data_IF_023643992771
#
_entry.id   IF_023643992771
#
_cell.length_a   1.000
_cell.length_b   1.000
_cell.length_c   1.000
_cell.angle_alpha   90.00
_cell.angle_beta   90.00
_cell.angle_gamma   90.00
#
_symmetry.space_group_name_H-M   'P 1'
#
loop_
_entity.id
_entity.type
_entity.pdbx_description
1 polymer ?
#
# COMPACT_ATOMS: atom_id res chain seq x y z
N UNK A 1 21.82 -1.01 -25.82
CA UNK A 1 20.32 0.21 -25.76
C UNK A 1 20.54 0.79 -24.54
N UNK A 2 19.65 1.75 -24.00
CA UNK A 2 19.75 2.68 -23.09
C UNK A 2 18.36 2.81 -22.86
N UNK A 3 18.33 3.17 -21.15
CA UNK A 3 16.75 3.66 -20.95
C UNK A 3 16.68 4.88 -21.00
N UNK A 4 15.49 4.94 -21.95
CA UNK A 4 14.94 6.75 -22.63
C UNK A 4 13.66 7.26 -21.37
N UNK A 5 13.97 8.12 -20.97
CA UNK A 5 13.12 8.70 -19.92
C UNK A 5 13.25 10.75 -19.97
N UNK A 6 12.12 10.94 -19.24
CA UNK A 6 12.18 12.68 -18.86
C UNK A 6 12.62 12.92 -17.74
N UNK A 7 12.67 14.18 -16.99
CA UNK A 7 12.85 14.61 -16.08
C UNK A 7 11.13 15.35 -16.26
N UNK A 8 10.86 15.29 -16.55
CA UNK A 8 9.18 15.81 -17.53
C UNK A 8 8.34 15.54 -18.09
N UNK A 9 6.76 15.25 -17.81
CA UNK A 9 6.26 13.91 -19.00
C UNK A 9 5.61 15.22 -20.28
N UNK A 10 5.72 16.19 -20.52
CA UNK A 10 5.36 16.65 -21.69
C UNK A 10 6.24 17.02 -22.15
N UNK A 11 7.52 17.06 -21.70
CA UNK A 11 9.16 17.07 -22.30
C UNK A 11 9.50 15.70 -23.57
N UNK A 12 9.58 16.30 -24.61
CA UNK A 12 9.92 15.44 -25.72
C UNK A 12 11.33 15.11 -25.15
N UNK A 13 11.65 14.08 -25.73
CA UNK A 13 13.41 13.61 -26.24
C UNK A 13 13.66 12.95 -27.37
N UNK A 14 14.79 13.13 -27.75
CA UNK A 14 15.39 12.56 -29.05
C UNK A 14 15.88 11.64 -28.51
N UNK A 15 15.53 10.37 -29.56
CA UNK A 15 15.81 8.90 -29.11
C UNK A 15 17.36 9.20 -29.72
N UNK A 16 18.83 8.07 -29.41
CA UNK A 16 19.87 8.34 -29.99
C UNK A 16 20.03 7.92 -31.48
N UNK A 17 21.04 8.28 -31.95
CA UNK A 17 20.26 8.17 -33.26
C UNK A 17 19.42 8.75 -34.21
N UNK A 18 18.60 9.63 -33.94
CA UNK A 18 17.55 10.49 -34.25
C UNK A 18 17.80 11.66 -33.79
N UNK A 19 16.93 12.35 -35.02
CA UNK A 19 16.47 13.78 -35.01
C UNK A 19 15.27 14.75 -34.69
N UNK A 20 14.30 13.39 -34.29
CA UNK A 20 12.64 13.00 -34.33
C UNK A 20 12.27 13.30 -32.44
N UNK A 21 12.05 14.66 -32.24
CA UNK A 21 11.78 14.17 -30.72
C UNK A 21 10.80 13.67 -30.50
N UNK A 22 10.14 12.55 -29.29
CA UNK A 22 9.21 11.63 -29.05
C UNK A 22 8.95 11.98 -27.32
N UNK A 23 7.43 11.57 -27.51
CA UNK A 23 7.39 11.41 -25.55
C UNK A 23 7.62 10.17 -25.37
N UNK A 24 8.31 10.00 -24.16
CA UNK A 24 9.33 9.24 -23.72
C UNK A 24 8.77 8.49 -22.06
N UNK A 25 8.03 9.62 -21.71
CA UNK A 25 7.07 9.43 -20.25
C UNK A 25 5.54 9.53 -20.85
N UNK A 26 4.44 8.46 -20.35
CA UNK A 26 3.11 9.03 -20.46
C UNK A 26 2.94 10.42 -19.62
N UNK A 27 1.90 10.54 -20.13
CA UNK A 27 1.10 12.12 -19.48
C UNK A 27 0.97 11.89 -18.12
N UNK A 28 0.29 10.90 -17.41
CA UNK A 28 -0.02 10.44 -15.89
C UNK A 28 0.91 9.25 -15.70
N UNK A 29 2.30 9.46 -16.42
CA UNK A 29 3.31 8.92 -16.26
C UNK A 29 4.19 8.85 -15.14
N UNK A 30 5.63 8.31 -14.92
CA UNK A 30 6.07 8.58 -13.71
C UNK A 30 7.18 9.71 -14.37
N UNK A 31 7.30 10.34 -12.99
CA UNK A 31 8.19 11.17 -13.14
C UNK A 31 8.93 11.57 -11.30
N UNK A 32 9.76 11.70 -11.45
CA UNK A 32 10.48 11.99 -9.42
C UNK A 32 9.95 12.72 -9.04
N UNK A 33 9.04 12.92 -8.34
CA UNK A 33 9.04 14.46 -7.47
C UNK A 33 7.88 15.11 -8.52
N UNK A 34 7.28 14.77 -9.38
CA UNK A 34 6.86 16.12 -10.21
C UNK A 34 5.17 15.94 -9.93
N UNK A 35 4.86 16.83 -9.29
CA UNK A 35 3.33 16.99 -8.67
C UNK A 35 1.79 16.31 -9.97
N UNK A 36 0.89 16.02 -9.39
CA UNK A 36 -0.14 15.41 -9.85
C UNK A 36 0.26 13.90 -11.25
N UNK A 37 1.38 13.32 -10.35
CA UNK A 37 1.77 12.31 -11.08
C UNK A 37 2.04 11.11 -9.90
N UNK A 38 1.81 9.76 -10.12
CA UNK A 38 2.14 8.49 -9.36
C UNK A 38 3.50 8.77 -9.32
N UNK A 39 3.82 8.67 -7.89
CA UNK A 39 5.22 8.32 -7.79
C UNK A 39 6.15 7.07 -7.11
N UNK A 40 4.61 6.03 -7.03
CA UNK A 40 4.95 4.67 -6.99
C UNK A 40 5.38 3.91 -8.39
N UNK A 41 4.47 4.15 -9.01
CA UNK A 41 3.87 3.60 -10.50
C UNK A 41 3.24 3.22 -10.80
N UNK A 42 1.90 3.30 -9.10
CA UNK A 42 0.50 2.69 -8.94
C UNK A 42 -0.44 3.71 -8.71
N UNK A 43 -1.71 3.07 -9.47
CA UNK A 43 -2.51 4.13 -8.79
C UNK A 43 -4.11 2.99 -8.19
N UNK A 44 -4.35 3.74 -7.42
CA UNK A 44 -5.93 3.14 -6.66
C UNK A 44 -7.12 3.12 -7.45
N UNK A 45 -7.40 1.83 -7.54
CA UNK A 45 -9.05 1.44 -8.44
C UNK A 45 -9.88 1.55 -7.53
N UNK A 46 -9.53 0.95 -6.41
CA UNK A 46 -10.83 0.36 -5.15
C UNK A 46 -11.33 1.97 -5.10
N UNK A 47 -12.72 1.63 -4.72
CA UNK A 47 -13.92 3.11 -5.12
C UNK A 47 -14.30 3.69 -6.23
N UNK A 48 -13.40 3.27 -7.25
CA UNK A 48 -13.64 3.89 -8.39
C UNK A 48 -14.85 3.41 -9.14
N UNK A 49 -15.42 4.64 -9.85
CA UNK A 49 -17.02 3.74 -10.63
C UNK A 49 -16.61 3.65 -12.04
N UNK A 50 -16.38 2.20 -12.36
CA UNK A 50 -16.23 1.94 -13.83
C UNK A 50 -16.98 2.71 -14.81
N UNK A 51 -18.48 3.21 -14.46
CA UNK A 51 -18.99 3.81 -15.82
C UNK A 51 -18.55 4.71 -16.27
N UNK A 52 -18.48 4.93 -17.87
CA UNK A 52 -17.90 6.01 -18.71
C UNK A 52 -18.31 7.17 -18.61
N UNK A 53 -17.36 8.13 -17.61
CA UNK A 53 -17.74 9.47 -17.54
C UNK A 53 -17.92 9.63 -16.36
N UNK A 54 -17.88 8.81 -15.13
CA UNK A 54 -17.79 8.54 -14.27
C UNK A 54 -16.91 9.85 -12.89
N UNK A 55 -15.89 10.13 -13.92
CA UNK A 55 -14.91 11.16 -13.00
C UNK A 55 -15.09 12.13 -13.39
N UNK A 56 -16.32 12.68 -14.64
CA UNK A 56 -16.06 14.32 -14.79
C UNK A 56 -16.60 15.30 -13.76
N UNK A 57 -15.30 16.09 -14.15
CA UNK A 57 -15.60 17.23 -12.56
C UNK A 57 -16.88 18.17 -12.86
N UNK A 58 -17.60 18.22 -11.83
CA UNK A 58 -18.50 18.57 -11.05
C UNK A 58 -20.04 17.54 -11.00
N UNK A 59 -19.55 16.36 -11.06
CA UNK A 59 -20.56 15.25 -10.89
C UNK A 59 -20.49 14.85 -9.37
N UNK A 60 -19.22 15.45 -8.79
CA UNK A 60 -19.59 14.40 -7.35
C UNK A 60 -19.37 13.08 -7.59
N UNK A 61 -19.25 12.22 -5.91
CA UNK A 61 -19.24 11.05 -5.81
C UNK A 61 -20.66 10.26 -5.24
N UNK A 62 -21.31 9.25 -6.17
CA UNK A 62 -22.15 8.19 -5.75
C UNK A 62 -21.92 7.20 -4.72
N UNK A 63 -20.44 7.17 -5.09
CA UNK A 63 -20.31 5.96 -4.15
C UNK A 63 -20.48 6.23 -2.59
N UNK A 64 -20.77 5.34 -2.10
CA UNK A 64 -20.60 5.47 -0.45
C UNK A 64 -19.49 4.80 0.47
N UNK A 65 -19.13 5.69 1.14
CA UNK A 65 -18.18 5.66 1.76
C UNK A 65 -18.52 4.42 2.85
N UNK A 66 -17.84 3.23 2.69
CA UNK A 66 -17.83 2.05 3.65
C UNK A 66 -17.58 2.09 4.67
N UNK A 67 -18.23 1.67 6.36
CA UNK A 67 -17.63 1.93 7.29
C UNK A 67 -17.52 0.57 7.83
N UNK A 68 -18.35 -0.36 7.84
CA UNK A 68 -18.13 -1.85 7.91
C UNK A 68 -19.11 -2.46 6.93
N UNK A 69 -18.88 -4.02 6.59
CA UNK A 69 -19.24 -4.48 5.42
C UNK A 69 -18.65 -6.19 6.11
N UNK A 70 -19.58 -7.08 5.33
CA UNK A 70 -19.85 -8.37 5.91
C UNK A 70 -18.42 -9.41 5.33
N UNK A 71 -17.18 -8.83 4.48
CA UNK A 71 -16.19 -9.39 4.56
C UNK A 71 -15.49 -9.22 6.31
N UNK A 72 -15.42 -7.93 6.64
CA UNK A 72 -14.91 -7.75 7.75
C UNK A 72 -15.44 -8.22 8.74
N UNK A 73 -16.50 -8.86 8.90
CA UNK A 73 -17.57 -9.81 10.10
C UNK A 73 -16.59 -10.79 9.84
N UNK A 74 -16.70 -11.34 9.15
CA UNK A 74 -15.91 -12.42 8.71
C UNK A 74 -14.74 -13.43 9.22
N UNK A 75 -14.04 -12.14 8.79
CA UNK A 75 -12.40 -12.11 9.25
C UNK A 75 -12.23 -11.48 10.77
N UNK A 76 -12.96 -10.89 11.37
CA UNK A 76 -13.18 -10.80 12.48
C UNK A 76 -13.36 -11.91 13.19
N UNK A 77 -15.03 -12.90 12.66
CA UNK A 77 -14.94 -14.18 13.30
C UNK A 77 -13.84 -15.03 12.93
N UNK A 78 -13.08 -15.21 11.86
CA UNK A 78 -12.26 -16.15 11.50
C UNK A 78 -10.53 -15.95 12.53
N UNK A 79 -10.59 -14.60 12.60
CA UNK A 79 -9.28 -14.15 14.24
C UNK A 79 -9.79 -14.82 15.35
N UNK A 80 -10.63 -14.54 16.13
CA UNK A 80 -11.47 -14.76 17.31
C UNK A 80 -11.28 -16.44 17.24
N UNK A 81 -11.53 -16.94 16.43
CA UNK A 81 -11.89 -18.26 16.12
C UNK A 81 -10.73 -19.14 16.52
N UNK A 82 -9.92 -18.22 15.44
CA UNK A 82 -7.95 -19.29 15.53
C UNK A 82 -7.63 -18.83 17.10
N UNK A 83 -7.83 -17.86 17.40
CA UNK A 83 -7.04 -17.00 18.52
C UNK A 83 -8.08 -18.33 20.18
N UNK A 84 -8.93 -18.69 19.45
CA UNK A 84 -9.71 -19.61 20.65
C UNK A 84 -9.02 -20.83 20.35
N UNK A 85 -8.22 -21.53 19.63
CA UNK A 85 -8.10 -22.98 19.11
C UNK A 85 -9.17 -23.57 18.35
N UNK A 86 -10.22 -22.51 18.07
CA UNK A 86 -10.79 -23.37 17.45
C UNK A 86 -10.89 -22.99 15.30
N UNK A 87 -9.80 -23.94 14.93
CA UNK A 87 -8.80 -23.95 13.57
C UNK A 87 -10.32 -24.12 12.34
N UNK A 88 -11.03 -25.14 13.05
CA UNK A 88 -11.62 -25.39 11.97
C UNK A 88 -12.84 -24.42 11.19
N UNK A 89 -13.20 -23.69 12.70
CA UNK A 89 -14.13 -23.09 12.03
C UNK A 89 -13.78 -21.27 11.70
N UNK A 90 -12.31 -21.56 12.18
CA UNK A 90 -11.58 -20.17 11.36
C UNK A 90 -11.32 -20.12 10.26
N UNK A 91 -10.86 -21.30 9.58
CA UNK A 91 -10.85 -22.14 8.14
C UNK A 91 -11.85 -21.59 7.48
N UNK A 92 -12.97 -21.82 8.05
CA UNK A 92 -14.46 -21.58 7.73
C UNK A 92 -14.90 -20.18 6.92
N UNK A 93 -14.76 -19.18 7.98
CA UNK A 93 -14.69 -17.92 7.74
C UNK A 93 -14.20 -16.75 6.58
N UNK A 94 -12.71 -17.63 7.06
CA UNK A 94 -11.55 -17.58 5.90
C UNK A 94 -11.52 -17.96 4.56
N UNK A 95 -12.15 -19.13 4.09
CA UNK A 95 -12.68 -19.36 3.27
C UNK A 95 -13.71 -18.63 2.50
N UNK A 96 -14.65 -18.06 3.13
CA UNK A 96 -15.94 -17.79 2.28
C UNK A 96 -15.46 -15.94 1.55
N UNK A 97 -14.15 -15.55 2.32
CA UNK A 97 -13.96 -14.31 1.85
C UNK A 97 -12.82 -14.73 1.04
N UNK A 98 -11.69 -15.28 0.71
CA UNK A 98 -11.31 -15.86 -0.22
C UNK A 98 -11.84 -16.66 -1.44
N UNK A 99 -12.72 -17.47 -1.49
CA UNK A 99 -13.80 -18.03 -2.12
C UNK A 99 -14.31 -16.55 -3.06
N UNK A 100 -15.00 -16.06 -2.14
CA UNK A 100 -15.39 -14.98 -3.12
C UNK A 100 -14.71 -13.82 -4.34
N UNK A 101 -13.37 -14.03 -3.62
CA UNK A 101 -12.32 -13.23 -4.01
C UNK A 101 -11.53 -13.71 -5.43
N UNK A 102 -12.25 -14.71 -5.79
CA UNK A 102 -11.78 -15.75 -6.96
C UNK A 102 -10.65 -16.50 -6.46
N UNK A 103 -10.43 -16.59 -5.09
CA UNK A 103 -9.30 -17.91 -4.94
C UNK A 103 -9.75 -19.51 -4.56
N UNK A 104 -10.32 -19.78 -5.89
CA UNK A 104 -10.84 -21.22 -5.76
C UNK A 104 -10.49 -22.35 -4.67
N UNK A 105 -9.23 -22.34 -4.85
CA UNK A 105 -8.25 -23.37 -3.71
C UNK A 105 -8.35 -23.14 -1.89
N UNK A 106 -9.13 -23.81 -1.38
CA UNK A 106 -9.33 -22.92 0.00
C UNK A 106 -8.16 -23.67 0.72
N UNK A 107 -7.57 -22.82 1.54
CA UNK A 107 -6.85 -23.45 2.86
C UNK A 107 -7.18 -24.57 3.70
N UNK A 108 -6.52 -25.34 3.96
CA UNK A 108 -6.46 -26.16 4.70
C UNK A 108 -5.65 -26.26 6.18
N UNK A 109 -4.64 -25.23 6.22
CA UNK A 109 -4.14 -24.28 7.36
C UNK A 109 -4.27 -22.97 7.30
N UNK A 110 -3.82 -22.48 8.41
CA UNK A 110 -4.43 -20.77 8.70
C UNK A 110 -3.02 -20.47 9.99
N UNK A 111 -2.58 -19.51 9.46
CA UNK A 111 -1.09 -18.92 10.70
C UNK A 111 -1.58 -17.47 10.74
N UNK A 112 -1.02 -16.81 11.94
CA UNK A 112 -1.71 -15.70 11.94
C UNK A 112 -1.23 -14.47 11.27
N UNK A 113 0.02 -15.42 10.37
CA UNK A 113 0.59 -14.21 9.32
C UNK A 113 -0.33 -14.04 8.30
N UNK A 114 -0.92 -15.73 8.02
CA UNK A 114 -2.52 -15.00 6.80
C UNK A 114 -3.32 -14.40 6.97
N UNK A 115 -3.55 -14.52 8.47
CA UNK A 115 -4.92 -14.07 8.76
C UNK A 115 -4.62 -12.14 8.72
N UNK A 116 -3.48 -11.42 9.34
CA UNK A 116 -2.45 -10.44 9.00
C UNK A 116 -2.63 -10.39 7.38
N UNK A 117 -2.07 -11.09 6.34
CA UNK A 117 -2.32 -10.42 4.72
C UNK A 117 -3.55 -10.13 4.10
N UNK A 118 -4.77 -11.20 4.61
CA UNK A 118 -5.66 -11.22 4.19
C UNK A 118 -6.44 -10.05 4.18
N UNK A 119 -6.50 -9.82 5.77
CA UNK A 119 -7.00 -8.58 6.08
C UNK A 119 -6.38 -7.06 5.61
N UNK A 120 -5.07 -7.43 5.72
CA UNK A 120 -4.02 -6.78 4.47
C UNK A 120 -4.94 -6.16 3.31
N UNK A 121 -5.17 -7.16 2.66
CA UNK A 121 -5.39 -7.02 1.26
C UNK A 121 -7.07 -6.66 1.12
N UNK A 122 -7.77 -7.08 1.83
CA UNK A 122 -9.34 -7.33 1.47
C UNK A 122 -9.77 -5.94 1.55
N UNK A 123 -9.19 -5.44 3.09
CA UNK A 123 -9.80 -3.96 3.89
C UNK A 123 -8.06 -3.03 3.42
N UNK A 124 -8.08 -2.90 2.13
CA UNK A 124 -6.93 -2.19 1.58
C UNK A 124 -7.85 -0.93 1.36
N UNK A 125 -7.09 0.06 2.03
CA UNK A 125 -7.59 1.69 2.11
C UNK A 125 -8.92 1.68 2.48
N UNK A 126 -9.33 1.25 3.87
CA UNK A 126 -10.16 1.05 4.51
C UNK A 126 -10.20 1.64 5.68
N UNK A 127 -9.56 2.34 6.00
CA UNK A 127 -8.86 2.79 7.04
C UNK A 127 -8.26 2.11 8.50
N UNK A 128 -8.20 0.65 8.21
CA UNK A 128 -8.29 -0.62 8.79
C UNK A 128 -6.58 -0.89 9.48
N UNK A 129 -5.54 -0.66 8.18
CA UNK A 129 -4.25 -1.18 8.69
C UNK A 129 -3.42 -0.48 9.98
N UNK A 130 -3.84 1.16 10.00
CA UNK A 130 -3.11 1.69 11.39
C UNK A 130 -4.20 0.74 12.72
N UNK A 131 -4.90 0.54 12.47
CA UNK A 131 -5.73 0.27 14.05
C UNK A 131 -5.30 -1.89 14.31
N UNK A 132 -5.39 -2.29 13.16
CA UNK A 132 -4.77 -4.05 13.15
C UNK A 132 -3.31 -3.61 13.37
N UNK A 133 -2.56 -3.14 12.89
CA UNK A 133 -1.02 -2.85 13.54
C UNK A 133 -1.18 -2.96 15.25
N UNK A 134 -1.61 -1.54 15.46
CA UNK A 134 -1.80 -1.13 16.97
C UNK A 134 -2.16 -2.50 17.35
N UNK A 135 -3.55 -3.42 17.39
CA UNK A 135 -4.10 -4.00 18.45
C UNK A 135 -3.30 -5.39 18.53
N UNK A 136 -2.75 -5.20 17.06
CA UNK A 136 -1.83 -7.23 17.57
C UNK A 136 -0.40 -6.57 17.52
N UNK A 137 -0.29 -5.14 18.52
CA UNK A 137 1.06 -4.78 19.05
C UNK A 137 2.26 -5.03 17.68
N UNK A 138 2.21 -5.15 16.71
CA UNK A 138 3.07 -4.91 15.60
C UNK A 138 3.52 -3.77 14.79
N UNK A 139 3.27 -2.68 15.40
CA UNK A 139 2.92 -1.36 14.86
C UNK A 139 4.43 -0.89 14.97
N UNK A 140 4.89 -0.74 15.63
CA UNK A 140 6.55 -0.50 16.66
C UNK A 140 7.27 -1.14 16.19
N UNK A 141 7.43 -2.49 15.95
CA UNK A 141 8.03 -3.82 14.92
C UNK A 141 7.73 -3.58 13.56
N UNK A 142 6.89 -3.41 12.82
CA UNK A 142 6.83 -2.83 11.47
C UNK A 142 7.03 -1.70 11.08
N UNK A 143 7.27 -0.56 11.66
CA UNK A 143 7.49 0.88 11.81
C UNK A 143 8.48 0.98 12.13
N UNK A 144 10.23 0.62 12.53
CA UNK A 144 10.67 0.91 13.59
C UNK A 144 11.58 1.94 13.22
N UNK A 145 10.92 2.92 12.11
CA UNK A 145 12.51 3.97 11.65
C UNK A 145 13.88 3.62 11.56
N UNK A 146 13.78 2.00 10.79
CA UNK A 146 15.05 2.06 9.93
C UNK A 146 14.56 2.16 8.57
N UNK A 147 15.52 2.62 8.11
CA UNK A 147 16.00 2.39 6.53
C UNK A 147 15.39 0.95 5.97
N UNK A 148 15.17 1.13 4.74
CA UNK A 148 14.86 0.00 3.52
C UNK A 148 15.52 -0.39 2.53
N UNK A 149 16.35 -1.50 2.39
CA UNK A 149 16.80 -1.36 0.82
C UNK A 149 15.88 -3.03 0.17
N UNK A 150 16.34 -2.45 -1.24
CA UNK A 150 16.00 -3.62 -2.07
C UNK A 150 15.51 -5.25 -1.76
N UNK A 151 16.49 -5.77 -0.67
CA UNK A 151 17.01 -6.88 -0.27
C UNK A 151 15.78 -7.03 1.00
N UNK A 152 15.63 -6.06 1.75
CA UNK A 152 14.81 -5.72 2.69
C UNK A 152 13.07 -5.72 1.73
N UNK A 153 12.80 -5.17 0.86
CA UNK A 153 11.87 -4.93 0.36
C UNK A 153 11.41 -6.17 -0.37
N UNK A 154 11.97 -7.35 -0.92
CA UNK A 154 11.81 -8.75 -1.27
C UNK A 154 12.12 -9.68 -0.40
N UNK A 155 12.41 -9.59 0.80
CA UNK A 155 12.95 -10.62 1.52
C UNK A 155 11.12 -10.79 2.99
N UNK A 156 11.19 -12.18 3.21
CA UNK A 156 9.98 -12.17 4.30
C UNK A 156 8.62 -12.06 4.32
N UNK A 157 8.32 -12.07 2.62
CA UNK A 157 6.98 -11.70 2.22
C UNK A 157 5.73 -12.24 2.59
N UNK A 158 4.47 -11.89 3.34
CA UNK A 158 3.93 -12.47 3.91
C UNK A 158 4.10 -12.51 5.56
N UNK A 159 5.25 -11.89 6.06
CA UNK A 159 5.41 -11.86 7.32
C UNK A 159 4.49 -10.84 8.34
N UNK A 160 3.83 -10.82 9.04
CA UNK A 160 3.23 -9.70 10.26
C UNK A 160 3.81 -8.91 10.27
N UNK A 161 4.91 -9.12 11.02
CA UNK A 161 6.36 -8.38 11.67
C UNK A 161 7.50 -8.16 10.85
N UNK A 162 7.16 -8.25 9.17
CA UNK A 162 8.04 -7.66 8.45
C UNK A 162 8.46 -5.98 8.59
N UNK A 163 9.49 -5.58 8.61
CA UNK A 163 9.69 -4.35 8.43
C UNK A 163 9.08 -3.54 6.96
N UNK A 164 8.21 -2.69 7.46
CA UNK A 164 8.39 -1.52 6.25
C UNK A 164 7.65 -0.43 6.32
N UNK A 165 8.74 0.68 6.50
CA UNK A 165 9.21 1.66 7.22
C UNK A 165 9.10 3.09 5.93
N UNK A 166 9.21 2.14 4.59
CA UNK A 166 9.62 3.28 3.17
C UNK A 166 8.73 2.41 2.36
N UNK A 167 7.89 3.41 1.11
CA UNK A 167 6.96 2.87 -0.02
C UNK A 167 7.85 2.69 -1.43
N UNK A 168 7.77 1.56 -1.77
CA UNK A 168 9.21 1.94 -3.04
C UNK A 168 7.64 1.79 -4.13
N UNK A 169 8.60 1.85 -4.96
CA UNK A 169 7.55 2.34 -5.85
C UNK A 169 8.10 0.88 -7.42
N UNK A 170 7.54 0.38 -8.36
CA UNK A 170 8.31 -0.08 -9.14
C UNK A 170 7.89 0.36 -10.71
N UNK A 171 9.01 1.16 -11.55
CA UNK A 171 9.22 2.29 -12.35
C UNK A 171 9.13 1.66 -13.39
N UNK A 172 8.46 1.79 -14.59
CA UNK A 172 8.43 1.43 -15.64
C UNK A 172 9.15 2.59 -16.63
N UNK A 173 10.26 2.02 -17.86
CA UNK A 173 11.08 2.42 -18.81
C UNK A 173 11.09 1.97 -19.75
N UNK A 174 11.06 2.94 -20.94
CA UNK A 174 11.27 1.98 -21.82
C UNK A 174 12.32 1.89 -22.37
N UNK A 175 13.23 0.50 -23.29
CA UNK A 175 14.55 0.59 -23.61
C UNK A 175 14.36 0.43 -24.92
N UNK A 176 15.18 1.43 -25.24
CA UNK A 176 15.75 1.77 -26.70
C UNK A 176 17.03 1.16 -26.87
N UNK A 177 17.11 -0.07 -27.94
CA UNK A 177 17.95 -0.78 -28.53
C UNK A 177 17.68 -1.34 -29.74
N UNK A 178 17.82 -0.54 -31.15
CA UNK A 178 17.32 -0.67 -32.15
C UNK A 178 18.40 -1.73 -32.37
N UNK A 179 17.28 -2.68 -33.54
CA UNK A 179 18.62 -4.15 -34.25
C UNK A 179 18.38 -5.17 -33.02
N UNK A 180 18.18 -4.83 -32.03
CA UNK A 180 18.06 -5.84 -30.65
C UNK A 180 16.77 -6.61 -30.66
N UNK A 181 16.44 -7.33 -29.99
CA UNK A 181 15.20 -8.35 -29.60
C UNK A 181 14.53 -7.92 -28.23
N UNK A 182 15.60 -6.81 -27.85
CA UNK A 182 14.87 -6.02 -26.31
C UNK A 182 14.82 -4.26 -26.82
N UNK A 183 14.54 -3.91 -28.18
CA UNK A 183 14.13 -2.81 -28.67
C UNK A 183 12.20 -2.51 -28.64
N UNK A 184 12.65 -1.08 -27.92
CA UNK A 184 10.90 -1.05 -27.54
C UNK A 184 10.15 -1.58 -26.01
N UNK A 185 10.93 -2.71 -25.75
CA UNK A 185 10.67 -3.28 -24.33
C UNK A 185 10.26 -2.82 -23.41
N UNK A 186 9.66 -2.89 -22.19
CA UNK A 186 9.58 -2.37 -20.74
C UNK A 186 10.82 -3.21 -20.33
N UNK A 187 11.47 -2.03 -19.30
CA UNK A 187 12.33 -2.58 -18.18
C UNK A 187 11.67 -2.03 -16.84
N UNK A 188 11.12 -2.93 -15.69
CA UNK A 188 10.76 -2.49 -14.53
C UNK A 188 11.84 -2.22 -13.21
N UNK A 189 12.15 -1.03 -12.74
CA UNK A 189 13.09 -1.33 -11.66
C UNK A 189 12.34 -0.75 -10.48
N UNK A 190 12.70 -1.10 -8.99
CA UNK A 190 12.07 -0.80 -7.80
C UNK A 190 12.80 0.29 -7.51
N UNK A 191 12.52 1.16 -7.21
CA UNK A 191 12.49 2.28 -6.90
C UNK A 191 12.04 3.00 -5.53
N UNK A 192 13.16 3.26 -4.71
CA UNK A 192 12.72 4.43 -4.05
C UNK A 192 12.60 5.81 -4.04
N UNK A 193 11.16 6.20 -4.60
CA UNK A 193 10.68 7.14 -4.63
C UNK A 193 10.83 8.55 -3.83
N UNK A 194 11.90 9.73 -4.99
CA UNK A 194 12.42 10.79 -4.06
C UNK A 194 11.79 11.93 -2.93
N UNK A 195 10.77 11.75 -3.19
CA UNK A 195 9.80 12.40 -2.11
C UNK A 195 9.78 11.54 -0.61
N UNK A 196 10.38 10.27 -0.76
CA UNK A 196 10.70 9.28 0.76
C UNK A 196 11.57 9.91 0.84
N UNK A 197 11.96 10.82 1.63
CA UNK A 197 12.88 11.10 2.64
C UNK A 197 12.98 10.80 3.86
N UNK A 198 12.11 10.16 4.49
CA UNK A 198 11.80 9.61 5.71
C UNK A 198 11.67 7.90 5.94
N UNK A 199 11.41 7.68 7.12
CA UNK A 199 11.10 6.62 7.75
C UNK A 199 10.13 6.85 8.72
N UNK A 200 9.12 5.56 8.29
CA UNK A 200 7.99 5.45 9.32
C UNK A 200 7.85 4.89 10.60
N UNK A 201 8.29 5.86 11.42
CA UNK A 201 8.38 5.45 13.33
C UNK A 201 7.38 5.36 14.31
N UNK A 202 7.10 4.16 14.55
CA UNK A 202 6.39 4.03 15.77
C UNK A 202 6.81 3.85 16.82
N UNK A 203 6.69 4.57 17.69
CA UNK A 203 7.24 4.47 19.00
C UNK A 203 5.87 3.87 20.30
N UNK A 204 6.17 3.52 21.45
CA UNK A 204 5.21 3.02 21.82
C UNK A 204 4.41 4.12 22.87
N UNK A 205 4.23 5.54 22.56
CA UNK A 205 3.37 6.17 22.79
C UNK A 205 2.27 6.61 21.54
N UNK A 206 2.70 5.91 20.81
CA UNK A 206 1.82 6.31 19.37
C UNK A 206 0.57 5.31 19.49
N UNK A 207 0.93 4.51 20.58
CA UNK A 207 -0.36 3.02 20.67
C UNK A 207 -1.94 4.24 21.36
N UNK A 208 -1.25 5.29 21.94
CA UNK A 208 -2.27 6.04 22.11
C UNK A 208 -2.88 7.26 21.85
N UNK A 209 -3.83 7.82 21.49
CA UNK A 209 -4.06 9.60 20.46
C UNK A 209 -3.26 10.22 22.19
N UNK A 210 -2.87 11.56 21.70
CA UNK A 210 -2.71 12.07 22.61
C UNK A 210 -3.58 13.29 23.27
N UNK A 211 -3.98 13.13 24.61
CA UNK A 211 -4.85 14.09 25.23
C UNK A 211 -4.30 15.63 25.54
N UNK A 212 -5.03 16.80 24.67
CA UNK A 212 -4.10 18.06 24.59
C UNK A 212 -3.83 18.36 25.85
N UNK A 213 -2.76 18.99 25.78
CA UNK A 213 -2.52 19.81 27.44
C UNK A 213 -3.40 20.57 28.18
N UNK A 214 -4.48 21.84 27.36
CA UNK A 214 -4.97 22.56 28.00
C UNK A 214 -6.23 21.37 28.49
N UNK A 215 -6.50 20.46 27.74
CA UNK A 215 -7.70 19.20 28.54
C UNK A 215 -6.88 18.73 29.48
N UNK A 216 -5.76 18.39 30.10
CA UNK A 216 -5.13 17.54 31.15
C UNK A 216 -5.28 18.85 32.11
N UNK A 217 -4.69 20.01 32.08
CA UNK A 217 -4.52 21.25 33.18
C UNK A 217 -5.85 22.45 33.46
N UNK A 218 -7.01 21.58 32.30
CA UNK A 218 -8.83 22.09 33.13
C UNK A 218 -9.18 20.75 34.38
N UNK A 219 -8.85 19.68 34.08
CA UNK A 219 -9.43 18.53 35.12
C UNK A 219 -8.30 17.73 35.41
N UNK A 220 -7.93 17.96 36.98
CA UNK A 220 -6.53 17.32 37.66
C UNK A 220 -6.97 15.77 37.48
N UNK A 221 -8.35 15.28 37.10
CA UNK A 221 -8.59 14.09 37.22
C UNK A 221 -7.84 13.29 35.51
N UNK A 222 -7.66 13.37 35.07
CA UNK A 222 -7.44 13.68 33.64
C UNK A 222 -5.93 13.10 33.72
N UNK A 223 -5.47 12.02 33.61
CA UNK A 223 -4.08 12.03 33.64
C UNK A 223 -3.46 11.35 32.04
N UNK A 224 -2.18 12.01 31.50
CA UNK A 224 -1.44 11.57 30.41
C UNK A 224 -1.49 10.23 30.33
N UNK A 225 -1.39 9.98 29.15
CA UNK A 225 -1.21 8.31 28.75
C UNK A 225 -0.02 7.96 28.30
N UNK A 226 0.49 6.99 28.43
CA UNK A 226 1.59 6.10 28.88
C UNK A 226 2.63 6.48 27.47
N UNK A 227 3.94 7.29 27.38
CA UNK A 227 4.91 7.25 26.75
C UNK A 227 4.82 8.87 25.90
N UNK A 228 3.64 9.62 26.23
CA UNK A 228 3.49 10.69 25.89
C UNK A 228 4.07 12.28 26.94
#
# INVERSE_FOLDING_TARGET
GSVVTSDDAVRLQTLPGTTTPIQVVGKDGIVNGQEFRTQSGFYIRKFLDPTVGSGRRGRGSDVPFVRYRYAEVLLNAAEAAFELGNTATALNYFNQVRARAGLTIPLTTLTFDRIVHERRVELAFEGHTLFDMKRWRLAHIVWDGGTMSITDLVSNIGSASKRNTQPYGLWPYKYYAPGTVNDGKWLFKEVLPGPVTGVNRFLFGNYYSQINDNIIASNPKIVRQPNQ
#
